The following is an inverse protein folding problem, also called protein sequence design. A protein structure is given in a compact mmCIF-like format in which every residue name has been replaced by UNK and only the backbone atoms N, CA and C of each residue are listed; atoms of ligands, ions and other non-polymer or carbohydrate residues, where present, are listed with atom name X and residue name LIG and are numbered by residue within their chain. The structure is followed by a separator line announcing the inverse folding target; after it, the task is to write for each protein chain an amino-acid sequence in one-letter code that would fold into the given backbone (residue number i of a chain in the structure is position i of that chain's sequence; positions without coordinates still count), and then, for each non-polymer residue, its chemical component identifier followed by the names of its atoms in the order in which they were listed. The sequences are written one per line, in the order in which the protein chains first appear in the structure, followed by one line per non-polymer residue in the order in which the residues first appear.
data_IF_028872013960
#
_entry.id   IF_028872013960
#
_cell.length_a   1.000
_cell.length_b   1.000
_cell.length_c   1.000
_cell.angle_alpha   90.00
_cell.angle_beta   90.00
_cell.angle_gamma   90.00
#
_symmetry.space_group_name_H-M   'P 1'
#
loop_
_entity.id
_entity.type
_entity.pdbx_description
1 polymer ?
#
# COMPACT_ATOMS: atom_id res chain seq x y z
N UNK A 1 -5.86 9.69 3.16
CA UNK A 1 -4.89 8.83 4.19
C UNK A 1 -5.82 7.96 5.40
N UNK A 2 -7.36 9.27 5.56
CA UNK A 2 -7.71 8.07 6.63
C UNK A 2 -8.30 6.17 5.68
N UNK A 3 -8.20 6.02 6.24
CA UNK A 3 -8.73 4.54 5.50
C UNK A 3 -8.74 3.22 6.62
N UNK A 4 -9.22 2.30 6.20
CA UNK A 4 -8.78 0.67 6.74
C UNK A 4 -8.16 -0.03 6.06
N UNK A 5 -6.72 -0.73 5.95
CA UNK A 5 -6.43 -1.26 4.89
C UNK A 5 -5.68 -2.54 5.07
N UNK A 6 -5.88 -3.40 5.62
CA UNK A 6 -5.19 -5.05 6.66
C UNK A 6 -6.45 -5.75 5.20
N UNK A 7 -5.91 -6.59 4.28
CA UNK A 7 -6.73 -7.24 3.85
C UNK A 7 -7.72 -8.27 4.55
N UNK A 8 -6.70 -8.97 5.49
CA UNK A 8 -7.45 -9.89 6.44
C UNK A 8 -8.37 -9.43 7.56
N UNK A 9 -8.64 -8.36 7.57
CA UNK A 9 -9.99 -7.46 8.34
C UNK A 9 -10.74 -7.57 7.47
N UNK A 10 -10.24 -7.43 6.44
CA UNK A 10 -11.56 -7.39 5.17
C UNK A 10 -12.28 -7.97 5.08
N UNK A 11 -11.72 -9.24 5.21
CA UNK A 11 -12.75 -10.75 4.74
C UNK A 11 -13.07 -11.29 6.03
N UNK A 12 -12.74 -10.85 7.50
CA UNK A 12 -13.24 -11.06 8.63
C UNK A 12 -14.18 -9.91 9.10
N UNK A 13 -14.12 -8.56 8.38
CA UNK A 13 -15.55 -7.72 8.97
C UNK A 13 -15.15 -6.93 7.80
N UNK A 14 -16.09 -6.87 6.57
CA UNK A 14 -15.84 -5.57 5.86
C UNK A 14 -16.72 -4.35 5.91
N UNK A 15 -17.74 -4.69 7.01
CA UNK A 15 -18.72 -3.57 6.95
C UNK A 15 -17.76 -2.29 7.61
N UNK A 16 -16.42 -2.53 7.99
CA UNK A 16 -16.07 -1.43 8.49
C UNK A 16 -14.89 -0.77 7.19
N UNK A 17 -14.58 -1.75 6.11
CA UNK A 17 -14.17 -1.11 5.77
C UNK A 17 -14.67 -0.42 3.86
N UNK A 18 -16.22 -0.51 4.08
CA UNK A 18 -17.56 0.14 3.53
C UNK A 18 -17.51 1.80 3.81
N UNK A 19 -17.62 1.52 5.33
CA UNK A 19 -18.05 2.69 5.97
C UNK A 19 -16.72 3.70 6.17
N UNK A 20 -15.73 3.41 6.34
CA UNK A 20 -14.48 4.33 6.22
C UNK A 20 -14.23 4.22 4.71
N UNK A 21 -13.54 3.52 3.87
CA UNK A 21 -13.26 3.69 2.76
C UNK A 21 -14.03 4.10 1.67
N UNK A 22 -15.52 4.05 1.57
CA UNK A 22 -16.86 4.52 0.86
C UNK A 22 -17.49 5.64 1.32
N UNK A 23 -17.64 5.31 2.09
CA UNK A 23 -18.91 6.30 2.87
C UNK A 23 -17.93 7.56 3.53
N UNK A 24 -16.53 7.38 4.43
CA UNK A 24 -15.96 8.33 4.46
C UNK A 24 -15.11 9.21 3.22
N UNK A 25 -14.77 8.88 2.56
CA UNK A 25 -14.32 9.14 0.82
C UNK A 25 -15.22 10.48 0.26
N UNK A 26 -16.79 9.63 0.62
CA UNK A 26 -17.76 10.60 0.07
C UNK A 26 -18.56 11.53 0.85
N UNK A 27 -17.88 11.63 2.31
CA UNK A 27 -18.40 12.99 2.94
C UNK A 27 -17.15 13.77 2.65
N UNK A 28 -15.95 13.52 2.75
CA UNK A 28 -14.61 14.24 2.64
C UNK A 28 -15.22 14.94 1.17
N UNK A 29 -15.93 14.36 0.18
CA UNK A 29 -15.52 15.34 -1.42
C UNK A 29 -16.77 16.08 -1.29
N UNK A 30 -18.19 15.77 -0.15
CA UNK A 30 -19.32 16.89 -0.15
C UNK A 30 -18.49 17.87 0.79
N UNK A 31 -17.54 17.67 1.84
CA UNK A 31 -16.99 18.68 2.05
C UNK A 31 -15.99 19.57 1.50
N UNK A 32 -15.37 18.95 0.56
CA UNK A 32 -14.31 19.65 -0.15
C UNK A 32 -14.82 20.36 -1.49
N UNK A 33 -16.06 20.28 -1.89
CA UNK A 33 -17.39 20.59 -2.76
C UNK A 33 -17.55 22.02 -1.65
N UNK A 34 -17.90 21.42 -1.11
CA UNK A 34 -18.63 22.86 0.01
C UNK A 34 -17.85 23.82 0.57
N UNK A 35 -16.85 23.60 0.44
CA UNK A 35 -15.76 24.64 0.74
C UNK A 35 -14.65 24.94 -0.14
N UNK A 36 -15.02 25.15 -1.61
CA UNK A 36 -14.04 25.14 -2.36
C UNK A 36 -12.83 25.03 -2.54
N UNK A 37 -12.23 23.50 -2.25
CA UNK A 37 -10.82 22.92 -1.85
C UNK A 37 -10.37 23.28 -3.16
N UNK A 38 -9.32 23.51 -3.56
CA UNK A 38 -8.47 23.84 -5.00
C UNK A 38 -7.97 22.88 -5.26
N UNK A 39 -7.67 21.46 -4.61
CA UNK A 39 -7.30 20.30 -4.77
C UNK A 39 -7.23 19.41 -4.39
N UNK A 40 -8.44 17.70 -4.39
CA UNK A 40 -8.59 17.04 -3.91
C UNK A 40 -7.71 15.26 -4.11
N UNK A 41 -6.71 15.03 -3.52
CA UNK A 41 -5.98 14.20 -3.80
C UNK A 41 -6.35 13.10 -2.85
N UNK A 42 -7.38 11.51 -4.08
CA UNK A 42 -7.09 10.42 -2.99
C UNK A 42 -5.69 9.21 -3.08
N UNK A 43 -5.22 9.43 -2.34
CA UNK A 43 -4.49 8.07 -1.98
C UNK A 43 -5.15 6.80 -2.26
N UNK A 44 -5.22 5.68 -3.21
CA UNK A 44 -5.65 4.16 -3.60
C UNK A 44 -4.35 3.47 -3.58
N UNK A 45 -4.77 2.47 -4.48
CA UNK A 45 -3.31 1.11 -4.00
C UNK A 45 -3.50 0.23 -5.85
N UNK A 46 -2.71 -0.51 -6.28
CA UNK A 46 -2.72 -1.31 -7.34
C UNK A 46 -3.43 -2.46 -7.07
N UNK A 47 -4.02 -2.42 -5.58
CA UNK A 47 -5.10 -3.77 -6.24
C UNK A 47 -6.10 -3.71 -6.08
N UNK A 48 -6.77 -2.47 -6.68
CA UNK A 48 -8.09 -2.16 -7.42
C UNK A 48 -7.93 -2.91 -8.59
N UNK A 49 -6.51 -3.16 -9.36
CA UNK A 49 -6.26 -3.56 -10.67
C UNK A 49 -6.81 -5.02 -10.59
N UNK A 50 -6.98 -6.23 -9.35
CA UNK A 50 -6.65 -6.78 -9.73
C UNK A 50 -5.22 -7.88 -9.64
N UNK A 51 -5.23 -9.09 -10.12
CA UNK A 51 -3.69 -10.19 -10.17
C UNK A 51 -3.71 -10.03 -11.62
N UNK A 52 -2.11 -9.92 -11.93
CA UNK A 52 -1.45 -9.91 -12.72
C UNK A 52 -1.29 -11.41 -13.47
N UNK A 53 -0.64 -11.85 -14.31
CA UNK A 53 0.01 -12.97 -14.64
C UNK A 53 1.31 -12.56 -14.58
N UNK A 54 2.18 -13.77 -14.89
CA UNK A 54 3.38 -13.86 -15.04
C UNK A 54 4.58 -12.58 -15.43
N UNK A 55 3.41 -11.93 -16.51
CA UNK A 55 4.36 -10.38 -17.48
C UNK A 55 2.99 -9.96 -17.19
N UNK A 56 3.89 -8.30 -17.58
CA UNK A 56 2.89 -7.44 -18.34
C UNK A 56 3.04 -6.02 -16.67
N UNK A 57 2.45 -5.15 -16.91
CA UNK A 57 2.02 -4.48 -15.91
C UNK A 57 0.69 -3.86 -15.75
N UNK A 58 0.26 -2.93 -14.59
CA UNK A 58 -1.03 -2.27 -14.69
C UNK A 58 -0.51 -0.86 -14.91
N UNK A 59 -1.22 -0.63 -16.39
CA UNK A 59 -1.80 1.23 -16.42
C UNK A 59 -2.99 1.79 -16.11
N UNK A 60 -2.61 2.94 -15.83
CA UNK A 60 -4.24 3.54 -15.33
C UNK A 60 -5.09 3.40 -16.23
N UNK A 61 -4.90 2.95 -17.82
CA UNK A 61 -6.54 2.93 -18.15
C UNK A 61 -6.83 1.31 -17.76
N UNK A 62 -6.03 0.51 -17.10
CA UNK A 62 -6.29 -0.85 -16.91
C UNK A 62 -7.59 -0.95 -16.63
N UNK A 63 -8.95 -2.07 -16.60
CA UNK A 63 -9.75 -2.15 -15.63
C UNK A 63 -9.80 -2.39 -14.27
N UNK A 64 -10.69 -1.92 -13.60
CA UNK A 64 -10.69 -2.17 -12.31
C UNK A 64 -11.36 -3.43 -12.33
N UNK A 65 -10.82 -4.58 -11.30
CA UNK A 65 -11.03 -6.16 -11.21
C UNK A 65 -10.16 -6.26 -9.88
N UNK A 66 -10.85 -5.58 -8.30
CA UNK A 66 -10.77 -5.68 -7.25
C UNK A 66 -11.14 -7.76 -7.02
N UNK A 67 -10.04 -8.30 -5.93
CA UNK A 67 -10.60 -9.43 -5.31
C UNK A 67 -10.40 -9.55 -4.01
N UNK A 68 -10.24 -8.53 -3.00
CA UNK A 68 -10.15 -8.53 -2.03
C UNK A 68 -11.77 -7.57 -1.33
N UNK A 69 -12.36 -7.52 -0.56
CA UNK A 69 -13.73 -6.85 0.45
C UNK A 69 -12.31 -4.88 0.24
N UNK A 70 -11.15 -4.93 0.87
CA UNK A 70 -10.81 -4.19 0.98
C UNK A 70 -10.27 -3.41 -0.64
N UNK A 71 -9.95 -4.13 -1.56
CA UNK A 71 -9.43 -3.56 -2.89
C UNK A 71 -10.20 -3.06 -3.42
N UNK A 72 -11.73 -3.96 -3.32
CA UNK A 72 -13.30 -3.46 -3.62
C UNK A 72 -14.00 -2.15 -2.96
N UNK A 73 -13.26 -1.82 -1.76
CA UNK A 73 -13.69 -0.52 -1.41
C UNK A 73 -12.71 0.68 -1.73
N UNK A 74 -11.55 0.24 -1.75
CA UNK A 74 -10.93 1.27 -2.72
C UNK A 74 -10.78 1.86 -4.10
N UNK A 75 -11.43 0.80 -4.58
CA UNK A 75 -12.21 1.04 -5.95
C UNK A 75 -13.31 1.44 -6.64
N UNK A 76 -13.97 1.28 -5.16
CA UNK A 76 -15.39 1.79 -5.03
C UNK A 76 -14.95 3.34 -4.59
N UNK A 77 -14.04 3.55 -3.58
CA UNK A 77 -13.87 5.08 -3.39
C UNK A 77 -12.68 5.94 -4.78
N UNK A 78 -11.83 5.17 -5.60
CA UNK A 78 -11.84 5.88 -6.84
C UNK A 78 -13.26 6.58 -8.04
N UNK A 79 -13.83 5.41 -8.02
CA UNK A 79 -15.20 5.64 -8.63
C UNK A 79 -15.84 6.81 -7.87
N UNK A 80 -16.09 7.17 -7.51
CA UNK A 80 -17.05 8.24 -6.29
C UNK A 80 -15.87 9.50 -6.49
N UNK A 81 -14.64 9.70 -6.65
CA UNK A 81 -13.38 10.23 -6.38
C UNK A 81 -13.77 11.01 -8.17
N UNK A 82 -13.54 9.89 -9.38
CA UNK A 82 -13.94 10.36 -10.36
C UNK A 82 -15.39 10.84 -10.47
N UNK A 83 -16.00 10.51 -10.16
CA UNK A 83 -17.68 11.06 -10.58
C UNK A 83 -17.79 12.66 -10.22
N UNK A 84 -17.07 12.97 -8.82
CA UNK A 84 -17.21 14.33 -8.70
C UNK A 84 -16.64 15.06 -9.78
N UNK A 85 -15.81 14.72 -9.97
CA UNK A 85 -14.47 15.48 -10.97
C UNK A 85 -15.92 15.23 -12.25
N UNK A 86 -16.61 14.74 -12.78
CA UNK A 86 -17.24 14.42 -13.95
C UNK A 86 -18.26 15.29 -13.90
N UNK A 87 -19.07 14.89 -12.59
CA UNK A 87 -20.45 15.46 -12.41
C UNK A 87 -20.12 17.28 -11.53
N UNK A 88 -19.38 17.49 -11.27
CA UNK A 88 -19.32 18.77 -10.78
C UNK A 88 -18.39 19.56 -10.79
N UNK A 89 -16.72 19.26 -11.42
CA UNK A 89 -16.05 20.20 -11.53
C UNK A 89 -15.17 19.90 -10.77
N UNK A 90 -14.95 19.12 -9.51
CA UNK A 90 -14.15 19.27 -8.52
C UNK A 90 -12.71 18.88 -8.75
N UNK A 91 -12.01 19.54 -8.44
CA UNK A 91 -10.40 19.27 -9.11
C UNK A 91 -9.60 18.36 -8.33
N UNK A 92 -10.28 16.47 -8.79
CA UNK A 92 -9.89 15.62 -7.88
C UNK A 92 -8.42 15.06 -9.19
N UNK A 93 -8.07 14.60 -7.89
CA UNK A 93 -6.26 13.33 -8.59
C UNK A 93 -6.67 12.10 -7.84
N UNK A 94 -6.04 11.27 -8.38
CA UNK A 94 -5.95 9.53 -7.80
C UNK A 94 -4.63 9.21 -8.18
N UNK A 95 -3.84 9.15 -6.75
CA UNK A 95 -2.75 8.18 -7.07
C UNK A 95 -3.14 6.38 -6.31
N UNK A 96 -2.26 5.79 -7.27
CA UNK A 96 -2.76 4.06 -6.93
C UNK A 96 -0.83 3.71 -6.98
N UNK A 97 -0.84 3.03 -5.76
CA UNK A 97 0.68 3.09 -5.41
C UNK A 97 0.82 1.53 -5.31
N UNK A 98 2.22 1.03 -5.28
CA UNK A 98 2.21 -0.30 -4.99
C UNK A 98 2.50 -0.75 -3.82
N UNK A 99 3.10 -1.63 -3.33
CA UNK A 99 3.56 -1.80 -1.51
C UNK A 99 4.16 -1.24 -0.87
N UNK A 100 3.92 0.09 -0.05
CA UNK A 100 4.82 0.67 0.54
C UNK A 100 5.48 -0.12 1.58
N UNK A 101 6.63 0.04 2.17
CA UNK A 101 7.60 -0.24 3.19
C UNK A 101 8.40 1.15 3.99
N UNK A 102 8.90 1.10 4.88
CA UNK A 102 9.70 2.15 5.22
C UNK A 102 9.64 2.17 7.28
N UNK A 103 9.89 3.48 7.36
CA UNK A 103 9.61 3.60 9.16
C UNK A 103 7.85 3.92 9.12
N UNK A 104 7.38 4.05 10.49
CA UNK A 104 6.48 4.70 11.02
C UNK A 104 5.04 3.18 9.79
N UNK A 105 5.32 2.42 9.47
CA UNK A 105 4.48 1.53 9.12
C UNK A 105 4.05 0.36 10.10
N UNK A 106 2.81 0.39 9.88
CA UNK A 106 1.91 0.18 11.05
C UNK A 106 2.40 -1.35 11.42
N UNK A 107 3.06 -2.27 12.63
CA UNK A 107 3.26 -3.64 13.19
C UNK A 107 2.97 -4.68 12.32
N UNK A 108 1.57 -4.37 11.69
CA UNK A 108 0.63 -5.65 11.27
C UNK A 108 1.39 -6.27 9.97
N UNK A 109 1.86 -5.05 9.23
CA UNK A 109 2.07 -4.98 7.33
C UNK A 109 3.67 -6.04 7.44
N UNK A 110 3.99 -6.67 6.45
CA UNK A 110 4.83 -8.03 6.46
C UNK A 110 6.32 -7.56 6.94
N UNK A 111 6.61 -6.69 6.56
CA UNK A 111 8.33 -6.53 7.05
C UNK A 111 8.53 -5.95 8.24
N UNK A 112 7.37 -4.64 8.88
CA UNK A 112 7.54 -4.05 10.40
C UNK A 112 7.13 -5.45 11.53
N UNK A 113 5.96 -6.44 10.72
CA UNK A 113 5.37 -7.69 11.82
C UNK A 113 6.80 -8.62 11.43
N UNK A 114 7.22 -8.86 10.79
CA UNK A 114 9.16 -9.66 10.29
C UNK A 114 9.80 -9.13 11.84
N UNK A 115 10.22 -8.11 11.62
CA UNK A 115 11.11 -7.37 12.30
C UNK A 115 10.92 -7.08 13.62
N UNK A 116 9.74 -7.62 14.00
CA UNK A 116 8.81 -7.44 15.25
C UNK A 116 9.25 -9.04 15.81
N UNK A 117 8.79 -9.33 15.19
CA UNK A 117 8.78 -11.28 15.76
C UNK A 117 10.18 -11.63 15.58
N UNK A 118 11.02 -11.59 15.00
CA UNK A 118 12.50 -11.37 14.86
C UNK A 118 13.06 -10.99 16.01
N UNK A 119 12.67 -9.38 16.40
CA UNK A 119 13.59 -9.11 17.74
C UNK A 119 13.63 -10.01 19.00
N UNK A 120 11.58 -10.28 19.04
CA UNK A 120 11.33 -11.48 20.05
C UNK A 120 12.26 -13.05 19.82
N UNK A 121 12.85 -13.17 18.94
CA UNK A 121 12.68 -14.39 18.23
C UNK A 121 11.63 -15.65 18.30
N UNK A 122 10.89 -14.95 18.10
CA UNK A 122 9.75 -15.83 16.73
C UNK A 122 9.82 -15.90 15.94
N UNK A 123 9.45 -17.28 15.29
CA UNK A 123 8.72 -17.33 13.79
C UNK A 123 8.36 -16.64 12.71
N UNK A 124 8.53 -16.26 11.78
CA UNK A 124 7.75 -15.53 11.06
C UNK A 124 6.81 -16.01 9.79
N UNK A 125 5.57 -15.68 9.90
CA UNK A 125 4.85 -16.29 9.15
C UNK A 125 4.35 -16.16 7.50
N UNK A 126 4.76 -17.05 6.63
CA UNK A 126 5.01 -17.12 5.25
C UNK A 126 3.65 -17.72 4.55
N UNK A 127 3.02 -16.73 4.07
CA UNK A 127 1.68 -17.06 3.02
C UNK A 127 1.76 -18.50 2.38
N UNK A 128 1.50 -19.31 2.30
CA UNK A 128 1.28 -20.55 1.30
C UNK A 128 3.07 -20.77 1.02
N UNK A 129 3.36 -20.41 -0.54
CA UNK A 129 4.77 -20.60 -0.43
C UNK A 129 5.65 -19.57 -0.59
N UNK A 130 5.22 -18.21 -0.29
CA UNK A 130 5.48 -17.60 -0.59
C UNK A 130 5.93 -16.60 -1.52
N UNK A 131 5.27 -17.34 -3.01
CA UNK A 131 5.91 -16.70 -4.41
C UNK A 131 4.72 -15.57 -4.37
N UNK A 132 4.38 -14.95 -3.79
CA UNK A 132 3.11 -14.25 -4.31
C UNK A 132 3.98 -13.02 -4.20
N UNK A 133 4.28 -12.11 -5.35
CA UNK A 133 4.82 -11.38 -6.19
C UNK A 133 4.29 -9.76 -6.14
N UNK A 134 5.13 -8.92 -5.27
CA UNK A 134 4.81 -7.43 -4.91
C UNK A 134 5.59 -6.49 -5.27
N UNK A 135 5.25 -5.44 -6.13
CA UNK A 135 6.23 -4.31 -6.18
C UNK A 135 6.04 -3.42 -4.97
N UNK A 136 7.25 -2.87 -4.74
CA UNK A 136 7.70 -2.41 -3.36
C UNK A 136 8.24 -1.00 -3.44
N UNK A 137 7.70 -0.22 -2.62
CA UNK A 137 7.81 1.36 -3.00
C UNK A 137 8.56 1.94 -1.67
N UNK A 138 9.30 2.81 -1.05
CA UNK A 138 9.52 3.30 0.10
C UNK A 138 9.04 4.64 0.23
N UNK A 139 8.85 4.74 1.41
CA UNK A 139 7.73 5.14 1.59
C UNK A 139 7.82 6.53 1.72
N UNK A 140 9.05 7.31 1.64
CA UNK A 140 9.00 8.81 1.46
C UNK A 140 9.58 8.89 0.04
N UNK A 141 9.35 8.20 -0.76
CA UNK A 141 9.44 7.63 -2.55
C UNK A 141 7.92 8.30 -2.45
N UNK A 142 6.66 7.29 -1.98
CA UNK A 142 5.51 7.76 -2.08
C UNK A 142 5.11 8.29 -1.77
N UNK A 143 5.45 9.48 -0.16
CA UNK A 143 5.18 11.01 -0.16
C UNK A 143 5.36 12.15 -1.05
N UNK A 144 6.95 12.04 -1.94
CA UNK A 144 7.08 12.54 -2.71
C UNK A 144 6.75 12.51 -3.99
N UNK A 145 6.26 11.21 -4.86
CA UNK A 145 5.10 11.46 -5.87
C UNK A 145 3.94 12.04 -5.13
N UNK A 146 3.17 11.47 -4.02
CA UNK A 146 1.85 12.02 -3.94
C UNK A 146 2.17 14.09 -3.69
N UNK A 147 2.92 14.71 -3.20
CA UNK A 147 3.29 16.17 -3.37
C UNK A 147 3.62 16.38 -4.37
N UNK A 148 4.41 15.65 -5.86
CA UNK A 148 4.23 16.09 -7.03
C UNK A 148 3.17 16.00 -7.75
N UNK A 149 2.10 14.70 -7.18
CA UNK A 149 0.58 15.09 -7.89
C UNK A 149 -0.10 15.82 -7.46
N UNK A 150 -0.33 16.26 -6.09
CA UNK A 150 -0.93 17.29 -5.52
C UNK A 150 -0.43 18.43 -6.38
N UNK A 151 0.63 19.05 -6.80
CA UNK A 151 1.12 20.06 -6.91
C UNK A 151 0.75 20.61 -8.23
N UNK A 152 1.10 19.12 -9.26
CA UNK A 152 1.64 19.15 -10.36
C UNK A 152 0.67 18.51 -11.61
N UNK A 153 0.05 17.53 -11.12
CA UNK A 153 -0.94 16.57 -11.84
C UNK A 153 -1.88 17.80 -12.32
N UNK A 154 -2.35 16.56 -13.40
CA UNK A 154 -3.42 17.14 -14.17
C UNK A 154 -4.81 16.94 -13.39
N UNK A 155 -6.11 17.52 -12.95
CA UNK A 155 -7.18 17.74 -12.41
C UNK A 155 -7.77 16.44 -12.83
N UNK A 156 -8.61 15.55 -12.50
CA UNK A 156 -9.77 14.35 -13.22
C UNK A 156 -8.58 13.09 -13.77
N UNK A 157 -7.19 12.98 -13.18
CA UNK A 157 -6.08 12.58 -14.18
C UNK A 157 -6.04 11.55 -13.01
N UNK A 158 -5.47 10.29 -13.21
CA UNK A 158 -5.33 9.10 -12.35
C UNK A 158 -3.51 8.62 -12.30
N UNK A 159 -2.64 8.59 -11.11
CA UNK A 159 -1.06 8.47 -11.88
C UNK A 159 -0.75 7.10 -10.75
N UNK A 160 -0.36 6.32 -11.45
CA UNK A 160 0.47 5.05 -10.65
C UNK A 160 1.88 5.57 -10.22
N UNK A 161 1.78 4.86 -9.31
CA UNK A 161 3.18 5.30 -8.20
C UNK A 161 3.82 3.72 -7.77
N UNK A 162 4.98 3.28 -8.63
CA UNK A 162 5.26 1.84 -8.16
C UNK A 162 6.90 2.38 -7.93
N UNK A 163 7.57 1.35 -7.07
CA UNK A 163 9.26 0.91 -7.15
C UNK A 163 9.57 0.86 -7.71
N UNK A 164 9.40 0.07 -8.60
CA UNK A 164 10.09 -1.07 -9.96
C UNK A 164 10.72 -2.01 -9.29
N UNK A 165 10.34 -2.61 -8.18
CA UNK A 165 11.18 -3.26 -7.01
C UNK A 165 10.09 -4.89 -6.85
N UNK A 166 10.30 -5.58 -7.94
CA UNK A 166 9.28 -6.75 -8.26
C UNK A 166 10.24 -7.35 -7.53
N UNK A 167 9.72 -8.15 -5.92
CA UNK A 167 9.98 -9.27 -5.25
C UNK A 167 9.15 -9.88 -5.05
N UNK A 168 9.62 -11.37 -4.99
CA UNK A 168 8.53 -12.65 -3.49
C UNK A 168 8.66 -12.50 -2.43
N UNK A 169 7.51 -12.40 -1.61
CA UNK A 169 7.92 -12.62 0.05
C UNK A 169 8.59 -13.26 0.51
N UNK A 170 8.65 -14.40 0.02
CA UNK A 170 10.26 -15.81 0.09
C UNK A 170 11.24 -14.38 0.06
N UNK A 171 11.47 -13.74 -0.99
CA UNK A 171 12.74 -13.23 -1.21
C UNK A 171 12.62 -12.04 0.07
N UNK A 172 11.84 -11.22 0.30
CA UNK A 172 11.77 -10.46 1.49
C UNK A 172 12.13 -10.87 2.59
N UNK A 173 11.52 -11.90 3.07
CA UNK A 173 11.59 -12.79 4.36
C UNK A 173 13.25 -13.25 4.23
N UNK A 174 13.87 -13.97 3.47
CA UNK A 174 15.29 -14.01 3.15
C UNK A 174 16.50 -12.87 3.42
N UNK A 175 16.17 -11.81 2.91
CA UNK A 175 16.20 -10.52 2.97
C UNK A 175 16.02 -10.02 4.52
N UNK A 176 15.12 -10.08 4.92
CA UNK A 176 15.44 -9.71 6.59
C UNK A 176 15.78 -10.48 7.51
N UNK A 177 15.97 -11.84 7.15
CA UNK A 177 16.37 -12.95 8.00
C UNK A 177 18.15 -12.82 8.15
N UNK A 178 18.54 -12.31 7.00
CA UNK A 178 20.01 -11.85 6.85
C UNK A 178 20.12 -10.93 7.67
N UNK A 179 19.99 -9.94 7.31
CA UNK A 179 20.37 -8.63 8.14
C UNK A 179 19.80 -8.38 9.29
N UNK A 180 19.19 -9.26 9.54
CA UNK A 180 18.91 -9.85 11.35
C UNK A 180 19.48 -10.79 12.07
N UNK A 181 20.48 -11.57 10.99
CA UNK A 181 21.70 -12.92 11.81
C UNK A 181 20.77 -13.54 11.78
N UNK A 182 19.38 -13.99 11.34
CA UNK A 182 18.66 -15.43 11.54
C UNK A 182 18.39 -16.07 10.21
N UNK A 183 18.34 -17.64 10.23
CA UNK A 183 18.27 -18.84 9.30
C UNK A 183 17.11 -18.73 9.06
N UNK A 184 17.01 -19.77 8.17
CA UNK A 184 15.33 -20.01 7.75
C UNK A 184 14.47 -21.26 8.52
N UNK A 185 15.07 -21.23 9.87
CA UNK A 185 14.34 -22.16 10.52
C UNK A 185 13.02 -21.29 11.53
N UNK A 186 13.64 -20.29 11.28
CA UNK A 186 12.59 -18.79 11.78
C UNK A 186 11.40 -18.57 10.74
N UNK A 187 11.43 -19.11 9.76
CA UNK A 187 10.42 -19.42 8.93
C UNK A 187 9.34 -20.08 9.21
N UNK A 188 8.12 -19.94 9.24
CA UNK A 188 6.82 -20.90 9.02
C UNK A 188 6.18 -20.29 8.45
N UNK A 189 5.57 -21.19 7.10
CA UNK A 189 4.65 -21.93 6.23
C UNK A 189 3.47 -21.97 6.86
N UNK A 190 2.29 -20.74 6.72
CA UNK A 190 0.81 -20.81 7.05
C UNK A 190 0.10 -20.98 5.72
N UNK A 191 -1.36 -21.47 6.21
CA UNK A 191 -2.13 -21.85 5.38
C UNK A 191 -2.51 -19.80 4.50
N UNK A 192 -2.57 -19.89 3.15
CA UNK A 192 -2.46 -19.08 1.88
C UNK A 192 -3.76 -17.96 2.22
N UNK A 193 -3.99 -17.23 2.38
CA UNK A 193 -4.79 -16.25 2.21
C UNK A 193 -6.09 -16.10 1.01
N UNK A 194 -7.24 -16.27 1.45
CA UNK A 194 -8.35 -16.53 0.77
C UNK A 194 -8.08 -15.27 -0.43
N UNK A 195 -8.59 -15.87 -2.05
CA UNK A 195 -8.29 -14.46 -2.58
C UNK A 195 -6.96 -13.84 -2.72
N UNK A 196 -5.62 -14.73 -2.83
CA UNK A 196 -4.91 -13.97 -2.94
C UNK A 196 -3.98 -13.77 -4.07
N UNK A 197 -4.06 -12.34 -4.32
CA UNK A 197 -3.16 -12.00 -5.50
C UNK A 197 -2.43 -12.94 -6.02
N UNK A 198 -1.90 -13.56 -6.87
CA UNK A 198 -0.29 -13.80 -7.36
C UNK A 198 0.95 -12.74 -7.68
N UNK A 199 0.61 -11.61 -8.50
CA UNK A 199 1.50 -10.72 -8.71
C UNK A 199 0.77 -9.36 -8.71
N UNK A 200 1.26 -8.27 -8.49
CA UNK A 200 1.30 -7.07 -8.70
C UNK A 200 3.06 -6.16 -9.32
N UNK A 201 2.28 -5.56 -10.01
CA UNK A 201 3.46 -4.36 -10.78
C UNK A 201 2.59 -3.34 -11.45
N UNK A 202 3.26 -2.06 -11.45
CA UNK A 202 2.57 -0.91 -11.93
C UNK A 202 3.39 -0.47 -12.67
N UNK A 203 2.93 0.27 -14.09
CA UNK A 203 3.99 1.23 -14.89
C UNK A 203 3.74 2.23 -14.13
N UNK A 204 4.93 3.44 -14.25
CA UNK A 204 5.06 4.66 -13.76
C UNK A 204 5.53 5.74 -15.26
N UNK A 205 5.22 5.23 -16.22
CA UNK A 205 5.41 5.79 -17.36
C UNK A 205 5.07 7.70 -17.20
N UNK A 206 3.17 7.33 -17.01
CA UNK A 206 2.93 8.63 -16.89
C UNK A 206 3.01 9.64 -16.00
N UNK A 207 3.51 9.19 -14.76
CA UNK A 207 4.02 10.15 -14.00
C UNK A 207 5.25 10.29 -14.13
N UNK A 208 6.37 10.00 -14.68
CA UNK A 208 7.34 10.33 -14.96
C UNK A 208 7.51 10.98 -16.32
N UNK A 209 7.08 10.76 -17.20
CA UNK A 209 6.49 11.50 -18.40
C UNK A 209 5.95 13.38 -18.24
N UNK A 210 4.91 13.13 -17.49
CA UNK A 210 3.82 14.11 -17.67
C UNK A 210 4.32 15.23 -16.42
N UNK A 211 4.87 14.20 -15.11
CA UNK A 211 5.48 15.40 -13.93
C UNK A 211 7.29 15.24 -13.27
N UNK A 212 7.52 14.25 -14.37
CA UNK A 212 9.42 13.98 -13.87
C UNK A 212 9.53 13.17 -12.93
N UNK A 213 8.68 12.49 -11.86
CA UNK A 213 8.88 12.16 -10.55
C UNK A 213 9.39 10.43 -10.95
N UNK A 214 10.19 9.73 -10.22
CA UNK A 214 10.73 8.83 -10.60
C UNK A 214 11.20 8.45 -9.00
N UNK A 215 10.61 6.95 -8.52
CA UNK A 215 11.71 6.24 -7.00
C UNK A 215 13.07 7.02 -7.34
N UNK A 216 13.67 7.23 -6.11
CA UNK A 216 14.65 7.75 -5.90
C UNK A 216 15.80 6.84 -4.70
N UNK A 217 15.01 5.84 -3.99
CA UNK A 217 16.09 5.02 -3.38
C UNK A 217 15.91 3.37 -3.86
N UNK A 218 16.72 3.21 -4.14
CA UNK A 218 16.38 1.42 -4.02
C UNK A 218 16.01 0.28 -3.41
N UNK A 219 15.45 -0.60 -3.69
CA UNK A 219 14.97 -1.60 -2.61
C UNK A 219 16.28 -1.87 -1.72
N UNK A 220 16.98 -2.38 -2.18
CA UNK A 220 18.66 -2.42 -1.17
C UNK A 220 18.73 -1.72 0.18
N UNK A 221 18.91 -0.38 -0.38
CA UNK A 221 19.28 0.51 0.41
C UNK A 221 17.72 1.03 1.46
N UNK A 222 16.56 1.06 0.76
CA UNK A 222 15.48 1.31 1.57
C UNK A 222 15.19 0.20 3.17
N UNK A 223 15.23 -1.36 2.40
CA UNK A 223 14.93 -2.13 3.56
C UNK A 223 16.03 -2.20 4.29
N UNK A 224 17.30 -1.68 4.53
CA UNK A 224 18.51 -1.41 5.32
C UNK A 224 18.40 -0.48 6.01
N UNK A 225 17.79 0.59 5.38
CA UNK A 225 17.07 1.92 6.53
C UNK A 225 15.92 1.34 7.17
N UNK A 226 14.76 0.63 6.68
CA UNK A 226 13.98 0.28 7.50
C UNK A 226 14.33 -0.27 8.68
N UNK A 227 14.87 -1.63 8.35
CA UNK A 227 15.39 -2.55 9.36
C UNK A 227 16.28 -1.83 10.41
N UNK A 228 17.46 -0.96 9.96
CA UNK A 228 17.91 0.08 10.93
C UNK A 228 16.79 0.82 11.70
N UNK A 229 15.78 1.62 11.36
CA UNK A 229 14.76 2.66 11.96
C UNK A 229 13.82 1.81 12.83
N UNK A 230 13.15 0.77 12.27
CA UNK A 230 12.68 -0.83 13.41
C UNK A 230 13.59 -0.76 14.73
N UNK A 231 15.13 -1.18 14.58
CA UNK A 231 16.13 -1.54 15.71
C UNK A 231 16.13 -0.71 16.40
N UNK A 232 15.83 0.62 16.04
CA UNK A 232 16.36 1.66 16.74
C UNK A 232 14.90 2.66 17.41
N UNK A 233 14.07 2.19 17.20
CA UNK A 233 12.37 2.18 17.74
C UNK A 233 11.87 1.57 18.35
N UNK A 234 12.41 0.90 19.01
CA UNK A 234 11.48 -0.25 19.42
C UNK A 234 9.80 0.56 20.48
N UNK A 235 10.46 1.51 21.41
CA UNK A 235 9.80 2.03 22.43
C UNK A 235 8.48 2.69 21.23
N UNK A 236 8.54 3.08 19.56
CA UNK A 236 7.44 3.54 19.33
C UNK A 236 6.43 1.97 18.83
N UNK A 237 7.04 1.12 18.45
CA UNK A 237 6.54 -0.35 18.13
C UNK A 237 5.62 -0.70 19.06
N UNK A 238 6.35 -0.76 20.25
CA UNK A 238 5.52 -1.13 21.58
C UNK A 238 4.25 -0.04 21.96
N UNK A 239 4.89 1.28 21.82
CA UNK A 239 3.14 2.26 21.89
C UNK A 239 2.31 1.99 20.91
N UNK A 240 2.28 1.30 19.76
CA UNK A 240 1.65 1.33 18.63
C UNK A 240 0.34 -0.36 19.07
N UNK A 241 1.40 -1.25 19.72
CA UNK A 241 0.86 -2.23 19.93
C UNK A 241 -0.06 -2.27 21.16
N UNK A 242 0.41 -1.32 22.00
CA UNK A 242 -0.49 -0.95 23.46
C UNK A 242 -1.75 -0.48 23.26
N UNK A 243 -1.66 0.26 22.04
CA UNK A 243 -3.11 1.05 21.29
C UNK A 243 -4.17 0.28 21.00
N UNK A 244 -3.40 -0.81 20.49
CA UNK A 244 -4.04 -2.16 19.75
C UNK A 244 -5.10 -2.82 20.66
N UNK A 245 -4.55 -3.36 21.86
CA UNK A 245 -4.94 -3.96 22.83
C UNK A 245 -6.11 -2.93 23.56
N UNK A 246 -6.15 -1.58 23.20
CA UNK A 246 -7.31 -0.67 24.01
C UNK A 246 -8.42 -0.52 22.92
N UNK A 247 -8.30 -0.88 21.57
CA UNK A 247 -9.41 -0.08 20.69
C UNK A 247 -9.96 -1.90 20.60
N UNK A 248 -9.81 -2.99 20.91
CA UNK A 248 -10.50 -4.66 20.69
C UNK A 248 -11.19 -5.00 22.05
#
# INVERSE_FOLDING_TARGET
FAAESHVDRSISGPEVFIETNIKGTSILLQAAKAFHIERYLQVSTDEVYGSLGAEGYFYETTPLAPNSPYSASKASADLIVRSYYETFGLPTLITRCSNNYGPYQYPEKLIPLFISKLLKNEKVPVYGDGMNVRDWIYVYDHCSAIDTVLHKGTPGQIYNVGGHNEKTNLEITHLILEAMNKDESYIEHVEDRLGHDKRYAICNDKITGELGWKPSVSFEEGILLTIDWYLNNQKWIKSVEQRKGRLA
#
